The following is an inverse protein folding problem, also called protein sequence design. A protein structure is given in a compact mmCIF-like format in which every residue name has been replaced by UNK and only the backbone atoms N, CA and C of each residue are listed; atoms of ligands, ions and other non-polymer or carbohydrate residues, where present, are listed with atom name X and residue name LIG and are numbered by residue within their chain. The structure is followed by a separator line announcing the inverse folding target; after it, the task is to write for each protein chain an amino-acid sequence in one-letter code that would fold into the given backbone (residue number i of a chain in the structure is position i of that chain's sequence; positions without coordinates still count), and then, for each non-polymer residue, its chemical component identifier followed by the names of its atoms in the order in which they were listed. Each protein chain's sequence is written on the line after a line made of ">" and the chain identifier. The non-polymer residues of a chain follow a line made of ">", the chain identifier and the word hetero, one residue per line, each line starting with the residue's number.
data_IF_559623037371
#
_entry.id   IF_559623037371
#
_cell.length_a   1.000
_cell.length_b   1.000
_cell.length_c   1.000
_cell.angle_alpha   90.00
_cell.angle_beta   90.00
_cell.angle_gamma   90.00
#
_symmetry.space_group_name_H-M   'P 1'
#
loop_
_entity.id
_entity.type
_entity.pdbx_description
1 polymer ?
#
# COMPACT_ATOMS: atom_id res chain seq x y z
N UNK A 1 10.53 -23.10 13.25
CA UNK A 1 10.96 -21.54 12.67
C UNK A 1 11.37 -21.88 10.80
N UNK A 2 10.30 -21.26 10.62
CA UNK A 2 10.06 -21.16 8.90
C UNK A 2 10.99 -20.13 8.19
N UNK A 3 11.93 -20.97 7.33
CA UNK A 3 12.80 -20.32 6.55
C UNK A 3 12.38 -19.89 5.17
N UNK A 4 12.16 -18.62 5.13
CA UNK A 4 11.81 -17.76 3.87
C UNK A 4 13.04 -18.00 3.08
N UNK A 5 12.69 -18.95 2.05
CA UNK A 5 13.60 -18.75 0.88
C UNK A 5 13.49 -17.17 -0.24
N UNK A 6 14.02 -16.03 -0.21
CA UNK A 6 13.73 -14.64 -0.95
C UNK A 6 14.82 -15.28 -2.05
N UNK A 7 14.41 -15.06 -3.22
CA UNK A 7 15.13 -14.79 -4.95
C UNK A 7 15.25 -13.05 -5.36
N UNK A 8 15.83 -12.47 -5.52
CA UNK A 8 15.81 -11.34 -6.03
C UNK A 8 17.03 -11.09 -7.33
N UNK A 9 16.32 -10.66 -8.08
CA UNK A 9 16.77 -11.07 -9.64
C UNK A 9 17.45 -10.08 -10.15
N UNK A 10 17.83 -8.99 -9.07
CA UNK A 10 18.21 -7.43 -9.59
C UNK A 10 19.30 -7.29 -8.69
N UNK A 11 20.74 -7.37 -9.22
CA UNK A 11 21.60 -6.52 -8.64
C UNK A 11 22.06 -5.58 -7.89
N UNK A 12 22.17 -5.72 -6.83
CA UNK A 12 22.30 -4.23 -5.77
C UNK A 12 21.34 -3.99 -4.77
N UNK A 13 20.20 -4.89 -4.88
CA UNK A 13 19.38 -4.69 -3.90
C UNK A 13 19.97 -4.88 -2.28
N UNK A 14 19.48 -3.93 -1.70
CA UNK A 14 20.38 -4.19 -0.44
C UNK A 14 19.34 -4.76 0.50
N UNK A 15 19.06 -6.56 0.02
CA UNK A 15 17.46 -6.93 0.99
C UNK A 15 17.34 -7.02 2.63
N UNK A 16 16.59 -6.32 3.24
CA UNK A 16 16.87 -6.10 4.62
C UNK A 16 15.51 -7.28 5.30
N UNK A 17 15.53 -8.29 6.11
CA UNK A 17 14.86 -9.09 7.00
C UNK A 17 14.10 -8.33 7.86
N UNK A 18 12.69 -7.98 7.90
CA UNK A 18 12.17 -7.46 9.31
C UNK A 18 10.73 -8.04 9.41
N UNK A 19 11.24 -9.52 10.21
CA UNK A 19 10.08 -10.32 11.04
C UNK A 19 9.17 -9.63 12.00
N UNK A 20 7.87 -9.86 11.85
CA UNK A 20 7.32 -9.14 12.86
C UNK A 20 6.04 -10.67 13.67
N UNK A 21 5.51 -10.20 14.21
CA UNK A 21 4.65 -11.15 15.16
C UNK A 21 4.01 -10.59 16.04
N UNK A 22 3.48 -9.64 16.17
CA UNK A 22 2.48 -8.58 16.66
C UNK A 22 1.87 -7.28 15.85
N UNK A 23 1.03 -6.64 16.67
CA UNK A 23 0.18 -5.67 15.59
C UNK A 23 1.26 -4.58 15.89
N UNK A 24 1.02 -3.16 14.91
CA UNK A 24 2.04 -2.51 14.82
C UNK A 24 2.39 -1.52 14.09
N UNK A 25 3.40 -0.55 13.70
CA UNK A 25 4.49 -0.54 13.14
C UNK A 25 5.41 -1.36 12.48
N UNK A 26 6.00 -1.41 11.35
CA UNK A 26 7.10 -2.43 11.32
C UNK A 26 8.07 -2.06 10.23
N UNK A 27 8.00 -1.25 9.30
CA UNK A 27 8.37 -0.07 8.77
C UNK A 27 8.13 1.48 8.86
N UNK A 28 8.44 2.52 7.89
CA UNK A 28 8.07 3.80 7.47
C UNK A 28 6.60 3.51 6.41
N UNK A 29 5.64 3.93 7.15
CA UNK A 29 4.29 3.67 6.17
C UNK A 29 3.98 2.69 6.30
N UNK A 30 4.11 1.53 7.10
CA UNK A 30 3.69 -0.09 6.96
C UNK A 30 3.09 -0.05 8.58
N UNK A 31 1.91 -0.45 8.60
CA UNK A 31 1.64 -0.91 9.90
C UNK A 31 0.43 -2.26 9.66
N UNK A 32 0.42 -3.01 10.53
CA UNK A 32 -0.04 -4.60 10.82
C UNK A 32 -1.35 -4.98 11.55
N UNK A 33 -2.20 -5.13 11.40
CA UNK A 33 -3.24 -5.29 12.63
C UNK A 33 -3.51 -7.07 12.74
N UNK A 34 -3.73 -7.85 13.38
CA UNK A 34 -4.51 -9.23 14.14
C UNK A 34 -5.62 -9.31 12.75
N UNK A 35 -5.53 -10.70 12.02
CA UNK A 35 -6.77 -10.80 11.87
C UNK A 35 -7.68 -12.11 12.37
N UNK A 36 -8.84 -12.33 11.83
CA UNK A 36 -9.39 -13.41 12.54
C UNK A 36 -9.41 -14.51 11.55
N UNK A 37 -8.59 -15.35 11.57
CA UNK A 37 -8.13 -16.56 10.84
C UNK A 37 -7.65 -18.05 11.55
N UNK A 38 -7.73 -19.76 11.47
CA UNK A 38 -7.51 -19.79 11.65
C UNK A 38 -6.25 -20.63 12.29
N UNK A 39 -4.97 -19.38 12.04
CA UNK A 39 -3.96 -19.48 12.36
C UNK A 39 -3.59 -17.86 12.29
N UNK A 40 -2.46 -17.78 13.10
CA UNK A 40 -1.65 -16.42 12.96
C UNK A 40 -1.91 -15.25 11.94
N UNK A 41 -2.53 -14.53 11.51
CA UNK A 41 -2.62 -14.03 10.39
C UNK A 41 -2.90 -12.44 10.15
N UNK A 42 -2.25 -11.74 9.61
CA UNK A 42 -2.22 -10.23 9.86
C UNK A 42 -2.53 -9.73 8.50
N UNK A 43 -2.79 -8.63 8.71
CA UNK A 43 -3.38 -7.78 7.57
C UNK A 43 -2.44 -6.47 7.58
N UNK A 44 -2.29 -6.00 6.32
CA UNK A 44 -1.12 -4.81 6.19
C UNK A 44 -1.92 -3.24 5.55
N UNK A 45 -1.32 -2.24 6.63
CA UNK A 45 -2.03 -0.94 5.56
C UNK A 45 -0.36 -0.29 5.66
N UNK A 46 -0.58 0.20 4.03
CA UNK A 46 1.05 1.00 3.60
C UNK A 46 0.12 2.44 3.37
N UNK A 47 0.91 3.51 3.83
CA UNK A 47 1.10 4.97 4.06
C UNK A 47 1.83 5.10 3.03
N UNK A 48 2.02 5.63 1.78
CA UNK A 48 3.38 6.37 0.95
C UNK A 48 3.05 8.08 1.89
N UNK A 49 4.47 8.47 1.66
CA UNK A 49 3.93 9.68 2.40
C UNK A 49 3.67 10.86 0.65
N UNK A 50 3.50 11.94 0.87
CA UNK A 50 3.47 13.06 0.15
C UNK A 50 4.62 13.14 -1.06
N UNK A 51 4.99 13.32 -2.07
CA UNK A 51 5.95 13.44 -2.70
C UNK A 51 5.25 14.45 -4.15
N UNK A 52 6.17 13.97 -5.57
CA UNK A 52 5.80 15.05 -6.00
C UNK A 52 6.22 13.66 -7.71
N UNK A 53 5.19 14.22 -8.34
CA UNK A 53 5.14 13.44 -9.78
C UNK A 53 6.16 14.12 -10.99
N UNK A 54 6.92 13.83 -11.64
CA UNK A 54 8.05 14.14 -12.50
C UNK A 54 7.19 14.59 -13.61
N UNK A 55 7.63 15.45 -14.64
CA UNK A 55 6.65 15.65 -15.63
C UNK A 55 7.78 15.70 -16.61
N UNK A 56 7.78 14.43 -17.56
CA UNK A 56 8.50 14.09 -18.60
C UNK A 56 8.97 14.88 -19.45
N UNK A 57 8.16 15.92 -19.92
CA UNK A 57 8.01 16.86 -21.23
C UNK A 57 8.69 18.25 -20.39
N UNK A 58 8.61 18.37 -19.36
CA UNK A 58 9.25 19.38 -18.71
C UNK A 58 10.37 19.22 -18.33
N UNK A 59 10.88 18.02 -17.65
CA UNK A 59 12.47 17.49 -17.41
C UNK A 59 13.16 17.41 -19.17
N UNK A 60 12.54 16.79 -19.96
CA UNK A 60 13.09 17.15 -21.83
C UNK A 60 13.13 18.63 -21.64
N UNK A 61 12.69 19.42 -21.84
CA UNK A 61 12.56 20.66 -22.05
C UNK A 61 13.42 21.43 -21.25
N UNK A 62 13.95 21.05 -19.96
CA UNK A 62 14.93 21.76 -19.06
C UNK A 62 16.57 20.45 -19.74
N UNK A 63 16.36 19.74 -20.63
CA UNK A 63 17.34 19.14 -20.89
C UNK A 63 18.35 18.02 -19.47
N UNK A 64 16.95 18.06 -18.49
CA UNK A 64 17.23 16.98 -17.15
C UNK A 64 17.08 15.76 -18.11
N UNK A 65 18.05 14.59 -17.94
CA UNK A 65 18.19 13.48 -18.24
C UNK A 65 18.23 12.01 -17.27
N UNK A 66 18.43 10.70 -17.03
CA UNK A 66 19.38 9.93 -16.68
C UNK A 66 19.62 10.57 -15.06
N UNK A 67 21.03 9.79 -14.66
CA UNK A 67 20.97 10.21 -13.54
C UNK A 67 20.73 12.10 -12.59
N UNK A 68 20.86 12.50 -13.66
CA UNK A 68 20.45 14.33 -13.20
C UNK A 68 19.19 14.26 -12.50
N UNK A 69 18.00 13.40 -12.68
CA UNK A 69 16.80 13.26 -12.42
C UNK A 69 17.03 12.98 -10.91
N UNK A 70 17.85 12.15 -10.70
CA UNK A 70 17.61 11.84 -9.52
C UNK A 70 19.20 12.80 -8.28
N UNK A 71 20.12 13.31 -9.37
CA UNK A 71 21.03 14.50 -8.74
C UNK A 71 19.64 15.70 -8.24
N UNK A 72 18.44 16.43 -9.33
CA UNK A 72 17.65 17.01 -8.78
C UNK A 72 16.62 16.36 -7.75
N UNK A 73 16.17 15.47 -7.58
CA UNK A 73 15.27 15.01 -6.52
C UNK A 73 15.95 15.30 -5.15
N UNK A 74 16.84 14.34 -5.57
CA UNK A 74 17.97 15.00 -3.82
C UNK A 74 18.52 16.02 -3.16
N UNK A 75 18.93 16.74 -4.27
CA UNK A 75 19.58 18.33 -4.14
C UNK A 75 18.02 19.74 -4.35
N UNK A 76 17.04 19.12 -4.84
CA UNK A 76 15.90 19.83 -4.34
C UNK A 76 15.91 21.39 -6.05
N UNK A 77 17.35 21.21 -6.46
CA UNK A 77 17.63 21.93 -7.80
C UNK A 77 19.10 21.18 -8.39
N UNK A 78 18.79 21.36 -10.07
CA UNK A 78 20.15 21.62 -10.70
C UNK A 78 20.11 22.37 -11.78
N UNK A 79 21.30 23.22 -12.17
CA UNK A 79 21.59 24.15 -13.13
C UNK A 79 20.39 24.78 -13.13
N UNK A 80 19.66 25.50 -12.13
CA UNK A 80 19.05 26.52 -11.71
C UNK A 80 17.35 26.39 -12.04
N UNK A 81 17.33 24.76 -12.35
CA UNK A 81 16.29 24.28 -12.78
C UNK A 81 15.77 23.81 -11.04
N UNK A 82 14.92 24.46 -10.59
CA UNK A 82 14.04 23.61 -9.37
C UNK A 82 13.42 22.28 -9.31
N UNK A 83 13.03 21.87 -8.61
CA UNK A 83 12.30 20.17 -8.93
C UNK A 83 10.74 20.47 -9.29
N UNK A 84 10.45 21.62 -8.49
CA UNK A 84 8.81 22.13 -9.05
C UNK A 84 8.34 22.81 -10.01
N UNK A 85 9.82 23.20 -10.63
CA UNK A 85 9.52 23.56 -12.18
C UNK A 85 9.04 22.48 -12.84
N UNK A 86 9.72 21.24 -12.83
CA UNK A 86 9.45 20.42 -13.79
C UNK A 86 8.97 18.93 -12.95
N UNK A 87 8.08 19.26 -11.91
CA UNK A 87 6.99 18.21 -11.19
C UNK A 87 5.78 18.63 -10.51
N UNK A 88 5.41 18.34 -10.09
CA UNK A 88 3.16 18.35 -9.39
C UNK A 88 3.66 17.61 -8.00
N UNK A 89 2.54 18.36 -7.38
CA UNK A 89 2.57 17.48 -5.79
C UNK A 89 1.92 16.29 -6.43
N UNK A 90 2.37 15.26 -5.87
CA UNK A 90 1.08 14.38 -5.26
C UNK A 90 1.07 13.63 -4.05
N UNK A 91 -0.13 13.41 -3.66
CA UNK A 91 -0.56 13.45 -1.75
C UNK A 91 -0.73 12.40 -1.85
N UNK A 92 -0.39 12.00 -0.12
CA UNK A 92 0.15 10.77 -0.11
C UNK A 92 -1.20 10.12 -0.30
N UNK A 93 -0.66 8.41 -0.36
CA UNK A 93 -1.69 7.21 -1.11
C UNK A 93 -1.64 6.48 0.23
N UNK A 94 -2.63 5.83 0.34
CA UNK A 94 -2.95 4.84 1.54
C UNK A 94 -3.94 3.35 1.03
N UNK A 95 -3.01 2.09 0.62
CA UNK A 95 -3.26 1.08 0.78
C UNK A 95 -3.78 0.10 1.98
N UNK A 96 -4.71 -0.74 1.88
CA UNK A 96 -5.23 -1.86 2.44
C UNK A 96 -4.89 -3.16 2.69
N UNK A 97 -4.32 -4.38 2.30
CA UNK A 97 -4.43 -5.44 2.00
C UNK A 97 -5.15 -6.45 3.32
N UNK A 98 -5.99 -7.09 2.97
CA UNK A 98 -6.98 -7.69 4.00
C UNK A 98 -7.32 -8.99 3.15
N UNK A 99 -6.07 -10.22 3.94
CA UNK A 99 -6.27 -11.45 3.30
C UNK A 99 -7.35 -12.01 4.40
N UNK A 100 -7.26 -13.67 4.20
CA UNK A 100 -7.77 -14.72 5.06
C UNK A 100 -8.08 -14.43 6.24
N UNK A 101 -9.33 -14.30 6.36
CA UNK A 101 -10.20 -13.28 7.61
C UNK A 101 -11.41 -13.49 7.55
N UNK A 102 -12.38 -14.04 9.10
CA UNK A 102 -13.47 -13.50 9.03
C UNK A 102 -13.66 -12.03 9.43
N UNK A 103 -14.91 -11.64 9.60
CA UNK A 103 -15.16 -10.25 9.94
C UNK A 103 -14.77 -9.85 11.17
N UNK A 104 -13.84 -9.20 11.40
CA UNK A 104 -13.02 -8.47 12.88
C UNK A 104 -12.63 -7.03 12.58
N UNK A 105 -12.38 -6.78 13.85
CA UNK A 105 -12.07 -4.98 14.27
C UNK A 105 -10.80 -4.76 13.40
N UNK A 106 -9.70 -5.69 13.31
CA UNK A 106 -8.20 -5.17 12.62
C UNK A 106 -8.60 -5.24 11.09
N UNK A 107 -9.18 -5.70 10.50
CA UNK A 107 -10.08 -5.75 8.84
C UNK A 107 -10.80 -4.65 9.15
N UNK A 108 -11.20 -4.08 9.62
CA UNK A 108 -11.85 -2.79 9.62
C UNK A 108 -11.01 -1.51 10.24
N UNK A 109 -9.88 -1.73 11.00
CA UNK A 109 -8.96 -0.65 11.64
C UNK A 109 -8.10 -0.10 9.98
N UNK A 110 -7.79 -1.38 9.36
CA UNK A 110 -7.07 -0.87 8.45
C UNK A 110 -7.78 -0.70 7.00
N UNK A 111 -9.12 -0.76 6.99
CA UNK A 111 -9.63 -0.29 5.90
C UNK A 111 -10.02 1.06 5.96
N UNK A 112 -10.02 1.43 7.24
CA UNK A 112 -10.70 2.82 7.33
C UNK A 112 -9.96 3.93 6.77
N UNK A 113 -10.81 4.76 5.72
CA UNK A 113 -10.02 5.69 4.84
C UNK A 113 -8.91 5.49 4.01
N UNK A 114 -8.87 4.53 3.65
CA UNK A 114 -7.45 4.00 2.76
C UNK A 114 -8.31 4.61 1.80
N UNK A 115 -7.44 4.77 0.57
CA UNK A 115 -7.66 4.87 -0.81
C UNK A 115 -7.60 3.73 -2.10
N UNK A 116 -7.42 2.86 -1.26
CA UNK A 116 -7.46 1.26 -1.84
C UNK A 116 -7.83 0.28 -0.73
N UNK A 117 -8.75 -0.79 -0.96
CA UNK A 117 -8.70 -1.88 -0.43
C UNK A 117 -9.20 -3.17 -0.87
N UNK A 118 -7.70 -3.66 -0.69
CA UNK A 118 -7.74 -5.43 -1.24
C UNK A 118 -8.26 -5.99 -0.06
N UNK A 119 -9.57 -6.80 -0.25
CA UNK A 119 -9.99 -7.90 0.46
C UNK A 119 -10.35 -9.06 0.11
N UNK A 120 -10.09 -10.50 1.03
CA UNK A 120 -10.14 -11.72 0.37
C UNK A 120 -12.16 -11.36 0.40
N UNK A 121 -12.75 -12.48 -0.80
CA UNK A 121 -14.30 -12.69 -0.57
C UNK A 121 -14.00 -14.65 -1.14
N UNK A 122 -13.61 -15.10 -0.50
CA UNK A 122 -13.66 -16.33 -0.61
C UNK A 122 -14.67 -17.09 -0.91
N UNK A 123 -16.03 -16.11 -0.20
CA UNK A 123 -17.10 -17.05 -0.55
C UNK A 123 -18.28 -16.54 -0.92
N UNK A 124 -19.68 -16.74 -2.01
CA UNK A 124 -20.61 -16.06 -1.73
C UNK A 124 -21.29 -15.63 -0.71
N UNK A 125 -22.19 -14.37 -1.26
CA UNK A 125 -23.41 -14.43 0.30
C UNK A 125 -23.92 -15.69 0.83
N UNK A 126 -24.07 -16.39 -0.42
CA UNK A 126 -25.47 -17.81 -0.26
C UNK A 126 -24.35 -18.94 0.92
N UNK A 127 -23.14 -18.53 0.82
CA UNK A 127 -22.19 -19.70 1.29
C UNK A 127 -22.02 -18.58 2.83
N UNK A 128 -22.67 -18.10 3.57
CA UNK A 128 -22.17 -17.37 4.53
C UNK A 128 -21.93 -18.58 5.65
N UNK A 129 -22.89 -19.42 5.60
CA UNK A 129 -22.24 -20.44 6.66
C UNK A 129 -20.70 -21.04 7.01
N UNK A 130 -20.40 -21.38 5.70
CA UNK A 130 -18.90 -21.62 4.82
C UNK A 130 -18.08 -20.61 5.01
N UNK A 131 -18.39 -19.96 5.23
CA UNK A 131 -17.63 -18.40 5.47
C UNK A 131 -16.91 -18.36 7.07
N UNK A 132 -17.96 -18.58 7.80
CA UNK A 132 -18.21 -19.10 9.02
C UNK A 132 -17.03 -19.61 9.51
N UNK A 133 -17.83 -20.69 8.94
CA UNK A 133 -16.78 -21.89 9.05
C UNK A 133 -15.61 -22.16 9.27
N UNK A 134 -15.14 -21.76 7.88
CA UNK A 134 -13.76 -21.61 7.73
C UNK A 134 -13.10 -20.42 7.90
N UNK A 135 -13.61 -19.28 8.67
CA UNK A 135 -12.79 -18.34 8.97
C UNK A 135 -12.48 -17.16 7.99
N UNK A 136 -13.42 -16.88 6.59
CA UNK A 136 -13.38 -16.25 5.40
C UNK A 136 -14.63 -15.50 5.14
N UNK A 137 -14.59 -14.25 4.41
CA UNK A 137 -15.45 -13.74 3.58
C UNK A 137 -15.97 -13.46 2.89
N UNK A 138 -17.54 -13.67 3.03
CA UNK A 138 -18.35 -13.72 1.53
C UNK A 138 -17.91 -11.52 1.25
N UNK A 139 -18.43 -12.40 -0.09
CA UNK A 139 -18.37 -10.96 -1.02
C UNK A 139 -18.64 -9.20 -0.22
N UNK A 140 -20.04 -9.44 -0.20
CA UNK A 140 -20.95 -8.58 0.80
C UNK A 140 -20.34 -7.99 1.97
N UNK A 141 -19.46 -9.57 3.00
CA UNK A 141 -18.51 -8.73 3.96
C UNK A 141 -17.60 -8.33 3.79
N UNK A 142 -16.89 -8.57 2.92
CA UNK A 142 -15.62 -7.62 2.16
C UNK A 142 -16.17 -6.31 1.89
N UNK A 143 -17.13 -6.24 1.27
CA UNK A 143 -17.79 -4.85 0.64
C UNK A 143 -18.05 -4.14 1.89
N UNK A 144 -18.55 -4.51 3.01
CA UNK A 144 -18.65 -3.29 3.64
C UNK A 144 -17.80 -2.52 4.44
N UNK A 145 -16.68 -2.68 4.22
CA UNK A 145 -15.52 -1.50 4.83
C UNK A 145 -15.02 -0.71 3.36
N UNK A 146 -15.67 -1.42 2.17
CA UNK A 146 -15.25 -0.44 0.62
C UNK A 146 -15.23 1.22 1.19
N UNK A 147 -13.66 1.96 1.37
CA UNK A 147 -14.20 3.22 1.19
C UNK A 147 -15.30 3.94 0.16
N UNK A 148 -16.34 5.12 0.92
CA UNK A 148 -17.07 5.81 -0.01
C UNK A 148 -15.90 6.18 -0.99
N UNK A 149 -16.59 6.02 -2.77
CA UNK A 149 -15.79 6.44 -3.72
C UNK A 149 -15.50 8.35 -3.39
N UNK A 150 -14.64 8.05 -3.46
CA UNK A 150 -13.68 9.32 -3.44
C UNK A 150 -14.46 10.18 -4.88
N UNK A 151 -15.42 11.28 -4.41
CA UNK A 151 -15.93 12.40 -4.72
C UNK A 151 -14.32 13.00 -6.01
N UNK A 152 -14.42 13.17 -7.31
CA UNK A 152 -13.67 13.22 -8.23
C UNK A 152 -13.36 15.05 -7.58
N UNK A 153 -12.17 15.56 -7.07
CA UNK A 153 -11.67 16.71 -7.24
C UNK A 153 -11.84 17.51 -8.20
N UNK A 154 -13.25 17.93 -8.52
CA UNK A 154 -12.64 19.53 -9.82
C UNK A 154 -11.68 20.27 -9.16
N UNK A 155 -11.13 20.06 -10.41
CA UNK A 155 -9.54 20.93 -10.57
C UNK A 155 -9.50 22.09 -10.22
#
# INVERSE_FOLDING_TARGET
>A
MIRALVAVASPGVDLRLHPHGGPGPIAEGVEVRPLLHRIETYGYRVVEPDGRSLLPERLAAAGITGSDISLLQRDGSLGGVRLEDVSVPRPAQSFAFVMDTAPCDGAGELANGVDLLVAESTFSDDDGDLAAQYRHLTAGQAGHWLPPPKRACSS
#
